data_IF_323315927959
#
_entry.id   IF_323315927959
#
_cell.length_a   1.000
_cell.length_b   1.000
_cell.length_c   1.000
_cell.angle_alpha   90.00
_cell.angle_beta   90.00
_cell.angle_gamma   90.00
#
_symmetry.space_group_name_H-M   'P 1'
#
loop_
_entity.id
_entity.type
_entity.pdbx_description
1 polymer ?
#
# COMPACT_ATOMS: atom_id res chain seq x y z
N UNK A 1 -21.17 0.99 -21.11
CA UNK A 1 -20.33 -0.67 -21.12
C UNK A 1 -19.71 -0.81 -19.73
N UNK A 2 -20.57 -1.30 -19.23
CA UNK A 2 -20.21 -2.27 -18.12
C UNK A 2 -19.48 -3.29 -18.32
N UNK A 3 -18.08 -3.06 -18.06
CA UNK A 3 -17.23 -4.78 -18.77
C UNK A 3 -17.18 -5.29 -17.55
N UNK A 4 -18.18 -6.75 -17.60
CA UNK A 4 -17.98 -8.06 -16.85
C UNK A 4 -16.29 -7.80 -16.34
N UNK A 5 -16.61 -7.47 -15.10
CA UNK A 5 -14.72 -8.06 -14.32
C UNK A 5 -15.18 -9.32 -14.27
N UNK A 6 -14.37 -10.58 -15.15
CA UNK A 6 -14.81 -12.03 -14.35
C UNK A 6 -13.66 -11.84 -13.36
N UNK A 7 -14.04 -12.66 -12.15
CA UNK A 7 -13.32 -12.46 -11.06
C UNK A 7 -13.15 -14.15 -10.87
N UNK A 8 -11.76 -14.45 -10.86
CA UNK A 8 -11.52 -16.05 -10.65
C UNK A 8 -10.86 -16.03 -8.85
N UNK A 9 -11.09 -17.11 -8.04
CA UNK A 9 -10.49 -17.21 -7.25
C UNK A 9 -9.43 -18.19 -7.52
N UNK A 10 -7.40 -17.30 -7.35
CA UNK A 10 -6.92 -17.83 -7.52
C UNK A 10 -5.95 -18.86 -5.93
N UNK A 11 -6.67 -18.53 -4.98
CA UNK A 11 -6.57 -18.81 -3.75
C UNK A 11 -7.23 -18.53 -2.51
N UNK A 12 -7.08 -19.31 -1.49
CA UNK A 12 -7.84 -18.80 -0.62
C UNK A 12 -6.90 -19.50 0.84
N UNK A 13 -6.61 -19.06 2.07
CA UNK A 13 -6.13 -19.58 3.21
C UNK A 13 -6.81 -18.88 4.48
N UNK A 14 -7.14 -19.98 5.06
CA UNK A 14 -8.11 -19.26 6.72
C UNK A 14 -7.14 -18.96 8.11
N UNK A 15 -5.90 -19.68 7.68
CA UNK A 15 -4.93 -19.41 9.37
C UNK A 15 -3.74 -18.43 8.83
N UNK A 16 -3.77 -17.86 7.89
CA UNK A 16 -2.34 -16.87 7.98
C UNK A 16 -2.94 -15.66 8.32
N UNK A 17 -1.93 -15.56 9.32
CA UNK A 17 -1.60 -13.93 9.38
C UNK A 17 -0.91 -13.02 8.35
N UNK A 18 -1.18 -11.55 8.37
CA UNK A 18 -0.49 -10.60 7.75
C UNK A 18 0.42 -10.41 7.93
N UNK A 19 1.72 -10.96 7.57
CA UNK A 19 3.23 -10.62 7.96
C UNK A 19 3.75 -10.73 6.53
N UNK A 20 5.29 -9.88 6.77
CA UNK A 20 5.55 -9.76 5.44
C UNK A 20 6.04 -11.44 4.66
N UNK A 21 6.60 -12.44 5.53
CA UNK A 21 6.73 -13.61 5.32
C UNK A 21 5.85 -14.42 4.82
N UNK A 22 4.63 -14.34 4.95
CA UNK A 22 3.65 -14.89 4.66
C UNK A 22 2.89 -14.56 3.25
N UNK A 23 2.78 -13.17 2.87
CA UNK A 23 3.02 -12.72 2.19
C UNK A 23 3.63 -12.78 0.88
N UNK A 24 5.33 -12.50 1.04
CA UNK A 24 5.90 -13.41 0.12
C UNK A 24 5.85 -14.94 -0.35
N UNK A 25 5.28 -15.67 0.90
CA UNK A 25 5.24 -17.18 0.27
C UNK A 25 4.52 -16.86 -0.25
N UNK A 26 2.71 -16.46 -0.18
CA UNK A 26 1.62 -16.44 -1.18
C UNK A 26 2.01 -15.92 -2.26
N UNK A 27 2.86 -15.03 -2.93
CA UNK A 27 3.14 -14.63 -3.92
C UNK A 27 3.96 -15.24 -4.74
N UNK A 28 4.83 -16.23 -3.74
CA UNK A 28 5.63 -17.10 -4.63
C UNK A 28 4.59 -18.78 -5.09
N UNK A 29 3.31 -18.85 -4.10
CA UNK A 29 2.79 -20.08 -4.95
C UNK A 29 2.05 -19.79 -5.81
N UNK A 30 1.39 -18.28 -6.06
CA UNK A 30 0.95 -17.87 -7.37
C UNK A 30 1.17 -17.40 -8.44
N UNK A 31 2.55 -18.04 -8.57
CA UNK A 31 3.98 -17.48 -9.12
C UNK A 31 4.01 -16.21 -9.75
N UNK A 32 3.77 -14.53 -8.86
CA UNK A 32 2.79 -13.70 -8.80
C UNK A 32 4.38 -13.27 -10.13
N UNK A 33 5.74 -13.19 -10.27
CA UNK A 33 6.37 -12.85 -11.13
C UNK A 33 6.28 -13.15 -12.46
N UNK A 34 5.62 -13.67 -12.73
CA UNK A 34 5.13 -14.36 -14.34
C UNK A 34 4.25 -13.69 -14.98
N UNK A 35 3.13 -12.81 -13.80
CA UNK A 35 1.92 -12.56 -13.60
C UNK A 35 1.99 -11.39 -14.14
N UNK A 36 2.51 -10.91 -12.76
CA UNK A 36 2.53 -8.87 -13.09
C UNK A 36 1.47 -7.95 -12.60
N UNK A 37 0.48 -9.21 -11.77
CA UNK A 37 -1.00 -8.54 -11.97
C UNK A 37 -0.98 -7.44 -11.19
N UNK A 38 -1.78 -6.75 -11.28
CA UNK A 38 -2.26 -5.50 -10.27
C UNK A 38 -2.41 -5.83 -9.16
N UNK A 39 -2.57 -5.20 -8.10
CA UNK A 39 -2.78 -5.46 -7.07
C UNK A 39 -3.70 -4.28 -6.05
N UNK A 40 -4.86 -4.68 -5.81
CA UNK A 40 -5.85 -3.63 -4.64
C UNK A 40 -6.33 -4.77 -3.62
N UNK A 41 -5.37 -3.88 -2.34
CA UNK A 41 -5.86 -4.75 -1.11
C UNK A 41 -5.62 -3.84 -0.18
N UNK A 42 -6.07 -3.63 1.08
CA UNK A 42 -6.22 -2.66 2.35
C UNK A 42 -5.17 -2.24 2.36
N UNK A 43 -4.89 -0.73 2.83
CA UNK A 43 -3.59 0.30 3.04
C UNK A 43 -2.85 -0.98 3.95
N UNK A 44 -2.92 -1.82 5.16
CA UNK A 44 -2.08 -2.22 6.08
C UNK A 44 -1.28 -3.12 5.24
N UNK A 45 -1.84 -3.90 4.34
CA UNK A 45 -1.70 -5.20 3.38
C UNK A 45 -0.47 -4.53 2.53
N UNK A 46 -1.13 -3.46 1.84
CA UNK A 46 -0.45 -2.59 0.66
C UNK A 46 0.84 -2.23 1.67
N UNK A 47 1.15 -1.40 2.18
CA UNK A 47 2.61 -1.01 3.57
C UNK A 47 3.33 -2.66 3.32
N UNK A 48 2.55 -3.27 3.81
CA UNK A 48 3.79 -4.82 3.57
C UNK A 48 4.46 -5.11 2.51
N UNK A 49 3.32 -5.06 1.57
CA UNK A 49 3.89 -5.76 0.09
C UNK A 49 4.72 -4.52 -0.15
N UNK A 50 4.99 -3.29 -0.11
CA UNK A 50 5.82 -2.10 -0.24
C UNK A 50 7.23 -2.25 0.63
N UNK A 51 7.23 -2.74 1.47
CA UNK A 51 8.43 -3.40 2.71
C UNK A 51 8.14 -1.74 3.44
N UNK A 52 6.65 -1.24 3.81
CA UNK A 52 6.76 0.02 4.83
C UNK A 52 6.29 0.00 6.29
N UNK A 53 6.82 0.55 6.90
CA UNK A 53 6.12 0.38 8.46
C UNK A 53 4.65 0.29 8.60
N UNK A 54 4.09 -0.95 9.17
CA UNK A 54 2.80 0.19 9.71
C UNK A 54 2.49 0.71 10.52
N UNK A 55 1.35 1.39 10.42
CA UNK A 55 0.79 2.12 11.49
C UNK A 55 1.25 4.08 11.19
N UNK A 56 0.59 4.86 11.64
CA UNK A 56 0.85 6.08 11.61
C UNK A 56 2.34 6.71 11.48
N UNK A 57 2.88 6.38 10.53
CA UNK A 57 4.53 6.68 10.77
C UNK A 57 4.23 8.31 9.78
N UNK A 58 5.49 9.14 9.60
CA UNK A 58 5.80 10.21 9.36
C UNK A 58 6.18 10.59 7.90
N UNK A 59 6.13 9.09 7.11
CA UNK A 59 6.25 9.67 5.90
C UNK A 59 5.55 8.39 5.17
N UNK A 60 4.27 8.09 5.11
CA UNK A 60 3.13 7.55 5.02
C UNK A 60 3.14 6.91 3.71
N UNK A 61 2.83 8.22 2.88
CA UNK A 61 2.74 8.20 0.95
C UNK A 61 3.52 7.52 0.72
N UNK A 62 3.08 6.12 -0.43
CA UNK A 62 3.73 5.80 -1.22
C UNK A 62 4.48 6.69 -2.47
N UNK A 63 3.78 7.15 -2.97
CA UNK A 63 4.23 7.87 -4.07
C UNK A 63 5.26 9.11 -4.04
N UNK A 64 4.76 9.58 -3.04
CA UNK A 64 5.67 11.14 -2.22
C UNK A 64 6.29 10.91 -0.88
N UNK A 65 6.75 11.80 -0.59
CA UNK A 65 7.94 11.85 0.64
C UNK A 65 7.40 13.06 1.35
N UNK A 66 5.52 12.75 1.45
CA UNK A 66 4.71 13.50 2.02
C UNK A 66 5.25 13.54 4.06
N UNK A 67 5.18 14.11 4.45
CA UNK A 67 5.25 14.47 5.91
C UNK A 67 4.21 15.16 6.75
N UNK A 68 3.78 13.72 7.08
CA UNK A 68 2.59 14.07 7.86
C UNK A 68 2.70 15.10 9.38
N UNK A 69 4.01 14.81 9.62
CA UNK A 69 4.21 15.81 10.96
C UNK A 69 4.25 16.95 10.52
N UNK A 70 4.64 17.27 9.77
CA UNK A 70 5.03 19.14 9.24
C UNK A 70 3.44 19.75 8.97
N UNK A 71 3.56 20.74 10.38
CA UNK A 71 2.01 21.22 10.30
C UNK A 71 2.52 22.46 9.45
N UNK A 72 3.57 23.15 9.56
CA UNK A 72 4.06 24.36 8.99
C UNK A 72 3.95 24.65 7.26
N UNK A 73 4.39 23.63 6.47
CA UNK A 73 4.27 23.51 4.93
C UNK A 73 2.73 22.51 4.27
N UNK A 74 2.43 21.86 5.23
CA UNK A 74 1.38 21.33 5.12
C UNK A 74 0.25 21.64 3.69
N UNK A 75 0.04 22.82 4.12
CA UNK A 75 -0.85 23.90 2.99
C UNK A 75 -0.18 24.67 2.16
N UNK A 76 0.73 24.95 2.31
CA UNK A 76 2.06 25.81 1.39
C UNK A 76 2.52 24.71 0.35
N UNK A 77 3.14 23.99 0.62
CA UNK A 77 3.61 22.99 -0.26
C UNK A 77 2.37 22.38 -0.94
N UNK A 78 2.34 22.48 -1.58
CA UNK A 78 1.24 21.80 -3.36
C UNK A 78 1.60 20.52 -3.50
N UNK A 79 3.21 20.42 -3.98
CA UNK A 79 4.29 19.42 -5.12
C UNK A 79 5.18 18.95 -3.68
N UNK A 80 4.81 17.52 -3.42
CA UNK A 80 5.82 16.93 -2.66
C UNK A 80 6.93 15.84 -3.73
N UNK A 81 8.28 15.99 -3.22
CA UNK A 81 9.10 15.17 -4.06
C UNK A 81 8.81 13.83 -4.34
N UNK A 82 8.67 13.09 -5.09
CA UNK A 82 8.59 11.75 -5.20
C UNK A 82 9.26 10.99 -5.01
N UNK A 83 8.76 10.13 -4.76
CA UNK A 83 9.46 8.58 -3.59
C UNK A 83 10.16 7.69 -4.46
N UNK A 84 11.36 7.77 -4.97
CA UNK A 84 11.75 7.05 -6.22
C UNK A 84 12.67 5.72 -5.70
N UNK A 85 13.08 5.86 -4.09
CA UNK A 85 13.58 4.65 -3.99
C UNK A 85 12.54 4.16 -2.33
N UNK A 86 12.75 2.95 -2.16
CA UNK A 86 12.57 2.20 -1.49
C UNK A 86 13.49 1.25 -0.48
N UNK A 87 14.19 2.37 -0.11
CA UNK A 87 15.63 1.26 0.21
C UNK A 87 15.39 0.81 1.55
N UNK A 88 15.92 -0.12 2.40
CA UNK A 88 15.25 -0.55 3.60
C UNK A 88 15.90 0.30 3.88
N UNK A 89 15.84 0.48 6.03
CA UNK A 89 16.11 1.01 6.45
C UNK A 89 16.28 2.91 6.59
N UNK A 90 15.75 3.20 5.45
CA UNK A 90 15.41 4.22 5.23
C UNK A 90 14.09 5.27 4.86
N UNK A 91 13.90 6.24 5.76
CA UNK A 91 11.93 6.77 5.68
C UNK A 91 10.88 5.72 6.10
N UNK A 92 11.13 4.88 7.12
CA UNK A 92 10.32 3.84 7.55
C UNK A 92 10.05 3.33 6.35
N UNK A 93 11.01 2.65 5.72
CA UNK A 93 10.77 1.18 4.99
C UNK A 93 12.03 0.43 5.99
N UNK A 94 11.23 -0.70 6.13
CA UNK A 94 11.63 -1.98 7.16
C UNK A 94 12.25 -3.23 6.10
N UNK A 95 11.14 -2.90 5.19
CA UNK A 95 11.77 -4.23 4.09
C UNK A 95 12.01 -4.13 3.11
N UNK A 96 12.28 -5.43 1.70
CA UNK A 96 12.70 -4.84 0.48
C UNK A 96 10.86 -4.61 -0.20
N UNK A 97 10.59 -4.33 -0.78
CA UNK A 97 9.44 -4.54 -1.61
C UNK A 97 9.11 -5.78 -2.59
N UNK A 98 8.37 -6.49 -2.20
CA UNK A 98 7.92 -7.34 -2.97
C UNK A 98 7.35 -7.34 -3.88
N UNK A 99 6.42 -5.97 -4.43
CA UNK A 99 5.89 -5.88 -5.21
C UNK A 99 6.33 -4.11 -5.73
N UNK A 100 5.97 -4.06 -6.97
CA UNK A 100 6.82 -2.93 -7.50
C UNK A 100 5.40 -1.75 -7.39
N UNK A 101 5.71 -0.57 -6.72
CA UNK A 101 4.80 0.24 -6.54
C UNK A 101 3.57 1.17 -7.01
N UNK A 102 3.78 1.05 -8.67
CA UNK A 102 3.25 0.94 -10.04
C UNK A 102 2.56 0.09 -9.98
N UNK A 103 2.56 -1.23 -9.51
CA UNK A 103 1.30 -2.16 -9.55
C UNK A 103 0.21 -2.22 -8.44
N UNK A 104 0.61 -1.08 -7.98
CA UNK A 104 -0.17 -1.36 -6.69
C UNK A 104 -1.64 -0.08 -6.87
N UNK A 105 -3.18 -0.58 -6.47
CA UNK A 105 -4.08 0.02 -6.86
C UNK A 105 -4.88 0.73 -5.37
N UNK A 106 -4.68 1.79 -5.77
CA UNK A 106 -5.19 2.62 -4.14
C UNK A 106 -6.78 1.79 -3.91
N UNK A 107 -7.38 1.43 -3.21
CA UNK A 107 -8.64 0.98 -2.94
C UNK A 107 -9.42 2.09 -2.57
N UNK A 108 -10.15 2.46 -3.70
CA UNK A 108 -11.20 3.89 -3.56
C UNK A 108 -12.10 3.47 -2.25
N UNK A 109 -12.87 2.19 -2.26
CA UNK A 109 -13.41 2.22 -0.53
C UNK A 109 -12.81 2.20 0.88
N UNK A 110 -11.58 2.32 0.61
CA UNK A 110 -10.95 2.01 1.84
C UNK A 110 -10.46 3.98 2.36
N UNK A 111 -10.06 4.74 1.30
CA UNK A 111 -9.91 6.19 1.02
C UNK A 111 -11.22 6.81 1.21
N UNK A 112 -12.51 6.35 1.40
CA UNK A 112 -13.73 7.19 0.99
C UNK A 112 -14.33 6.97 2.73
N UNK A 113 -13.95 5.11 3.49
CA UNK A 113 -14.48 5.19 4.54
C UNK A 113 -13.47 6.10 5.83
N UNK A 114 -12.21 5.73 5.36
CA UNK A 114 -10.79 6.98 6.44
C UNK A 114 -11.58 8.54 5.88
N UNK A 115 -12.24 9.23 4.96
CA UNK A 115 -12.41 10.25 4.69
C UNK A 115 -13.83 10.27 6.20
N UNK A 116 -14.96 9.60 5.73
CA UNK A 116 -15.96 10.36 5.82
C UNK A 116 -16.16 9.58 7.78
N UNK A 117 -15.03 8.42 8.44
CA UNK A 117 -14.37 8.51 9.80
C UNK A 117 -13.95 9.91 10.41
N UNK A 118 -13.27 10.47 9.39
CA UNK A 118 -12.24 11.82 9.73
C UNK A 118 -13.98 13.13 10.62
N UNK A 119 -14.50 12.71 9.53
CA UNK A 119 -15.79 13.97 9.13
C UNK A 119 -16.54 13.59 10.50
N UNK A 120 -16.95 12.30 10.42
CA UNK A 120 -18.20 12.12 11.37
C UNK A 120 -17.31 12.18 12.87
N UNK A 121 -16.14 12.10 12.78
CA UNK A 121 -15.68 12.73 14.71
C UNK A 121 -15.34 13.64 15.10
N UNK A 122 -15.69 14.97 14.21
CA UNK A 122 -15.40 16.02 14.08
C UNK A 122 -16.72 16.64 15.09
#
# INVERSE_FOLDING_TARGET
>A
MVKSTLRFLVGYAVRMKETYETLKYMLSSVEYSKHSWHICSDLKVIYVLVGLQAGYTKFCCLRCQWDSKDRKKHYIKVVWSKRQFLTPGVKYVENEPLVASEKILWPPLHIKLGFMKILLKR
#
